data_IF_702036380927
#
_entry.id   IF_702036380927
#
_cell.length_a   1.000
_cell.length_b   1.000
_cell.length_c   1.000
_cell.angle_alpha   90.00
_cell.angle_beta   90.00
_cell.angle_gamma   90.00
#
_symmetry.space_group_name_H-M   'P 1'
#
loop_
_entity.id
_entity.type
_entity.pdbx_description
1 polymer ?
#
# COMPACT_ATOMS: atom_id res chain seq x y z
N UNK A 1 41.64 12.47 -28.58
CA UNK A 1 40.82 11.60 -28.04
C UNK A 1 39.50 12.26 -27.14
N UNK A 2 38.49 12.60 -27.62
CA UNK A 2 37.56 13.14 -26.85
C UNK A 2 36.69 12.25 -26.47
N UNK A 3 36.10 11.55 -25.19
CA UNK A 3 35.54 10.79 -24.06
C UNK A 3 34.14 11.07 -24.36
N UNK A 4 33.23 10.75 -25.52
CA UNK A 4 32.09 11.47 -25.02
C UNK A 4 31.19 10.21 -23.63
N UNK A 5 31.41 10.62 -22.83
CA UNK A 5 30.44 10.00 -21.71
C UNK A 5 28.73 10.32 -22.11
N UNK A 6 28.31 9.63 -22.64
CA UNK A 6 26.89 9.03 -22.99
C UNK A 6 26.40 8.30 -21.90
N UNK A 7 25.70 9.36 -20.81
CA UNK A 7 24.84 9.16 -19.78
C UNK A 7 23.49 8.79 -20.03
N UNK A 8 23.74 7.45 -20.44
CA UNK A 8 21.70 6.92 -20.48
C UNK A 8 21.66 7.18 -19.33
N UNK A 9 20.47 8.21 -19.28
CA UNK A 9 19.17 8.08 -18.33
C UNK A 9 18.01 7.18 -18.31
N UNK A 10 18.47 6.33 -18.03
CA UNK A 10 17.47 5.23 -17.62
C UNK A 10 16.31 6.25 -16.75
N UNK A 11 14.84 5.64 -17.16
CA UNK A 11 13.90 6.79 -16.45
C UNK A 11 13.81 6.03 -15.10
N UNK A 12 14.64 7.00 -14.43
CA UNK A 12 13.93 6.65 -12.77
C UNK A 12 12.59 5.97 -12.51
N UNK A 13 11.80 5.31 -12.03
CA UNK A 13 10.93 4.71 -12.09
C UNK A 13 10.83 5.51 -10.92
N UNK A 14 9.12 6.16 -10.89
CA UNK A 14 9.50 7.33 -9.75
C UNK A 14 8.73 5.94 -8.67
N UNK A 15 9.83 6.28 -7.34
CA UNK A 15 9.25 5.30 -6.24
C UNK A 15 7.83 5.77 -5.99
N UNK A 16 7.05 4.81 -5.76
CA UNK A 16 6.03 4.63 -4.94
C UNK A 16 6.16 5.63 -3.62
N UNK A 17 5.07 6.78 -3.22
CA UNK A 17 5.33 7.43 -2.22
C UNK A 17 5.12 7.18 -0.90
N UNK A 18 4.45 5.72 -1.30
CA UNK A 18 3.65 5.16 0.06
C UNK A 18 3.99 3.29 -0.28
N UNK A 19 4.26 2.93 0.62
CA UNK A 19 4.40 1.27 1.06
C UNK A 19 3.44 0.61 1.84
N UNK A 20 3.01 -0.39 1.34
CA UNK A 20 1.65 -1.02 1.71
C UNK A 20 1.89 -2.78 2.47
N UNK A 21 1.38 -3.25 3.43
CA UNK A 21 2.02 -4.65 3.17
C UNK A 21 0.33 -4.79 4.32
N UNK A 22 -0.12 -5.84 3.93
CA UNK A 22 -1.23 -6.51 4.39
C UNK A 22 -0.75 -8.08 4.37
N UNK A 23 -1.38 -8.67 5.89
CA UNK A 23 -1.25 -10.01 6.05
C UNK A 23 -2.43 -10.29 7.19
N UNK A 24 -3.30 -11.04 6.16
CA UNK A 24 -4.41 -12.29 6.78
C UNK A 24 -3.83 -13.58 7.09
N UNK A 25 -4.62 -13.92 8.82
CA UNK A 25 -4.03 -14.53 9.58
C UNK A 25 -5.43 -15.78 10.00
N UNK A 26 -5.58 -16.86 10.72
CA UNK A 26 -6.25 -17.74 11.49
C UNK A 26 -7.53 -16.23 12.39
N UNK A 27 -8.41 -15.59 12.17
CA UNK A 27 -9.46 -15.24 12.97
C UNK A 27 -9.30 -13.52 12.46
N UNK A 28 -8.35 -12.95 11.75
CA UNK A 28 -8.34 -11.79 11.57
C UNK A 28 -7.33 -11.08 10.18
N UNK A 29 -7.46 -10.07 10.11
CA UNK A 29 -6.89 -9.43 9.13
C UNK A 29 -6.26 -8.28 9.28
N UNK A 30 -5.01 -7.87 8.88
CA UNK A 30 -4.69 -6.06 9.46
C UNK A 30 -3.70 -5.37 7.71
N UNK A 31 -4.23 -4.33 7.50
CA UNK A 31 -3.12 -3.77 6.94
C UNK A 31 -2.78 -2.86 7.04
N UNK A 32 -1.13 -2.24 6.99
CA UNK A 32 -0.48 -1.07 7.13
C UNK A 32 0.05 -1.09 5.98
N UNK A 33 0.00 0.44 6.27
CA UNK A 33 0.99 1.56 5.18
C UNK A 33 1.68 2.16 5.98
N UNK A 34 2.94 3.05 4.91
CA UNK A 34 3.65 3.69 5.22
C UNK A 34 4.16 4.73 4.39
N UNK A 35 4.53 6.04 4.31
CA UNK A 35 4.90 7.04 3.36
C UNK A 35 6.15 7.10 3.44
N UNK A 36 6.64 6.35 2.29
CA UNK A 36 8.43 6.17 2.16
C UNK A 36 8.60 7.09 1.72
N UNK A 37 8.23 8.28 1.18
CA UNK A 37 9.04 9.39 0.91
C UNK A 37 8.73 11.32 1.17
N UNK A 38 9.73 11.03 2.36
CA UNK A 38 9.32 12.12 3.15
C UNK A 38 9.33 13.75 2.73
N UNK A 39 8.98 13.74 1.25
CA UNK A 39 9.23 15.30 0.23
C UNK A 39 8.11 15.73 -0.12
N UNK A 40 7.44 13.98 0.03
CA UNK A 40 6.30 13.85 -1.49
C UNK A 40 5.17 14.68 0.13
N UNK A 41 3.81 15.22 -0.68
CA UNK A 41 2.59 15.86 -0.20
C UNK A 41 1.97 14.40 0.80
N UNK A 42 1.36 14.99 1.75
CA UNK A 42 0.42 14.23 2.04
C UNK A 42 -0.57 13.05 0.98
N UNK A 43 -0.63 11.56 1.54
CA UNK A 43 -1.08 10.84 0.38
C UNK A 43 -2.51 10.59 0.74
N UNK A 44 -3.53 10.49 -0.12
CA UNK A 44 -5.09 10.24 0.36
C UNK A 44 -5.25 9.07 -0.64
N UNK A 45 -5.39 7.97 0.17
CA UNK A 45 -5.35 6.43 -0.33
C UNK A 45 -6.31 5.77 -0.01
N UNK A 46 -7.28 4.92 -1.18
CA UNK A 46 -7.79 4.07 -1.00
C UNK A 46 -7.49 2.57 -0.83
N UNK A 47 -8.07 1.48 -0.08
CA UNK A 47 -7.99 0.40 -0.25
C UNK A 47 -9.38 -0.78 -0.25
N UNK A 48 -8.63 -2.34 -1.27
CA UNK A 48 -9.33 -2.63 -1.66
C UNK A 48 -8.68 -4.25 -1.75
N UNK A 49 -9.52 -5.34 -0.92
CA UNK A 49 -8.96 -6.61 -0.66
C UNK A 49 -9.86 -7.59 -0.25
N UNK A 50 -9.67 -8.51 -0.98
CA UNK A 50 -9.88 -9.60 -0.87
C UNK A 50 -9.79 -10.98 -0.21
N UNK A 51 -10.74 -11.22 1.35
CA UNK A 51 -9.96 -12.13 2.15
C UNK A 51 -11.02 -13.07 2.29
N UNK A 52 -10.68 -13.98 2.20
CA UNK A 52 -11.33 -15.57 2.91
C UNK A 52 -11.75 -15.38 4.33
N UNK A 53 -13.11 -15.52 4.19
CA UNK A 53 -13.60 -15.88 5.51
C UNK A 53 -13.48 -16.95 6.76
N UNK A 54 -13.79 -17.25 7.97
CA UNK A 54 -13.83 -18.44 8.47
C UNK A 54 -15.14 -19.62 8.22
N UNK A 55 -15.92 -18.66 7.70
CA UNK A 55 -16.90 -19.41 6.62
C UNK A 55 -16.82 -20.15 5.47
N UNK A 56 -15.80 -20.16 4.96
CA UNK A 56 -15.75 -20.63 3.31
C UNK A 56 -16.37 -19.30 2.71
N UNK A 57 -16.88 -18.61 3.14
CA UNK A 57 -17.11 -17.50 1.60
C UNK A 57 -15.78 -16.35 1.58
N UNK A 58 -15.75 -15.49 0.10
CA UNK A 58 -15.09 -14.33 -0.23
C UNK A 58 -15.21 -13.34 0.23
N UNK A 59 -14.88 -12.72 0.86
CA UNK A 59 -15.21 -11.25 1.33
C UNK A 59 -13.93 -10.12 0.75
N UNK A 60 -14.51 -8.29 0.62
CA UNK A 60 -14.23 -7.65 -0.28
C UNK A 60 -14.21 -6.71 0.99
N UNK A 61 -13.25 -5.94 1.35
CA UNK A 61 -13.25 -5.20 2.86
C UNK A 61 -12.12 -4.00 1.92
N UNK A 62 -12.97 -2.83 2.23
CA UNK A 62 -12.36 -1.42 1.08
C UNK A 62 -12.76 -0.36 2.41
N UNK A 63 -11.83 0.79 1.77
CA UNK A 63 -11.82 1.70 3.32
C UNK A 63 -10.79 3.01 2.43
N UNK A 64 -10.65 3.96 2.92
CA UNK A 64 -9.98 5.07 2.52
C UNK A 64 -9.48 5.72 3.96
N UNK A 65 -7.55 6.25 3.57
CA UNK A 65 -7.25 6.68 4.62
C UNK A 65 -6.42 8.46 4.17
N UNK A 66 -5.78 9.03 5.23
CA UNK A 66 -4.75 9.77 5.19
C UNK A 66 -3.73 9.40 5.58
N UNK A 67 -2.76 9.57 4.74
CA UNK A 67 -1.19 9.24 5.59
C UNK A 67 0.01 10.68 5.03
N UNK A 68 -0.41 10.98 6.85
CA UNK A 68 0.84 12.16 6.20
C UNK A 68 2.28 12.08 5.99
N UNK A 69 3.12 13.24 5.63
CA UNK A 69 4.38 12.63 5.23
C UNK A 69 5.10 12.27 6.27
N UNK A 70 6.16 10.75 6.16
CA UNK A 70 6.83 10.58 6.77
C UNK A 70 6.05 9.24 8.09
N UNK A 71 4.76 9.75 7.53
CA UNK A 71 4.23 8.61 8.74
C UNK A 71 4.48 6.64 8.02
N UNK A 72 4.58 5.86 8.97
CA UNK A 72 5.15 4.65 9.17
C UNK A 72 4.20 3.76 10.23
N UNK A 73 3.99 2.17 9.63
CA UNK A 73 3.50 1.34 9.94
C UNK A 73 2.02 1.73 10.60
N UNK A 74 1.49 2.73 9.54
CA UNK A 74 -0.14 2.92 10.27
C UNK A 74 -1.15 1.80 9.74
N UNK A 75 -1.72 1.12 10.89
CA UNK A 75 -2.86 0.66 10.41
C UNK A 75 -3.86 1.52 10.03
N UNK A 76 -4.00 0.80 8.90
CA UNK A 76 -5.34 1.30 7.97
C UNK A 76 -6.39 0.44 7.91
N UNK A 77 -6.16 -1.01 8.25
CA UNK A 77 -7.49 -1.91 8.25
C UNK A 77 -6.95 -2.75 9.51
N UNK A 78 -8.05 -3.31 9.83
CA UNK A 78 -8.07 -4.67 10.81
C UNK A 78 -9.58 -4.76 10.69
N UNK A 79 -9.44 -6.09 11.16
CA UNK A 79 -10.52 -6.51 10.34
C UNK A 79 -10.94 -8.14 11.34
N UNK A 80 -12.01 -8.90 11.37
CA UNK A 80 -11.81 -10.09 12.53
C UNK A 80 -12.71 -11.46 11.59
N UNK A 81 -12.65 -12.66 11.56
CA UNK A 81 -13.60 -13.13 11.33
C UNK A 81 -13.17 -13.82 9.90
N UNK A 82 -11.63 -13.79 9.21
CA UNK A 82 -10.63 -13.82 8.08
C UNK A 82 -10.17 -15.38 8.80
N UNK A 83 -9.83 -15.91 7.93
CA UNK A 83 -8.72 -17.07 7.64
C UNK A 83 -7.33 -16.55 6.66
N UNK A 84 -7.82 -16.30 5.61
CA UNK A 84 -6.09 -15.87 4.94
C UNK A 84 -6.69 -14.82 4.07
N UNK A 85 -5.78 -14.64 3.05
CA UNK A 85 -5.65 -13.11 2.31
C UNK A 85 -5.75 -14.14 0.71
N UNK A 86 -7.03 -13.69 0.02
CA UNK A 86 -6.94 -14.23 -1.69
C UNK A 86 -6.11 -13.34 -2.69
N UNK A 87 -5.59 -12.67 -2.35
CA UNK A 87 -4.86 -11.58 -2.73
C UNK A 87 -4.06 -10.47 -2.19
N UNK A 88 -3.03 -10.03 -2.62
CA UNK A 88 -2.59 -8.50 -2.00
C UNK A 88 -3.26 -7.59 -1.64
N UNK A 89 -3.54 -6.64 -1.07
CA UNK A 89 -4.28 -5.60 -1.00
C UNK A 89 -3.69 -4.85 -2.06
N UNK A 90 -5.15 -4.13 -2.60
CA UNK A 90 -5.08 -3.22 -3.82
C UNK A 90 -4.86 -1.59 -3.16
N UNK A 91 -3.84 -1.28 -3.57
CA UNK A 91 -3.49 0.44 -2.19
C UNK A 91 -3.73 1.30 -3.42
N UNK A 92 -4.53 2.17 -3.80
CA UNK A 92 -4.14 3.58 -4.48
C UNK A 92 -4.26 4.75 -3.96
N UNK A 93 -2.80 5.40 -4.27
CA UNK A 93 -3.23 6.81 -3.56
C UNK A 93 -2.73 7.80 -4.33
N UNK A 94 -3.15 9.11 -4.16
CA UNK A 94 -3.05 10.17 -4.60
C UNK A 94 -2.75 11.61 -3.92
N UNK A 95 -1.55 12.43 -4.02
CA UNK A 95 -0.62 13.16 -3.39
C UNK A 95 -1.50 14.33 -3.78
N UNK A 96 -2.16 15.21 -2.25
CA UNK A 96 -2.48 16.13 -2.37
C UNK A 96 -1.48 17.49 -3.37
N UNK A 97 -2.26 18.21 -4.40
CA UNK A 97 -1.79 18.73 -5.19
C UNK A 97 -1.27 20.20 -4.45
#
# INVERSE_FOLDING_TARGET
>A
MLALLTGYAFPAAAKDAVSCGGAAMLGGAQLNCSHVQPKAPPQFCTFSWALHTMTGDQKIVEGSFSLPPGASNVQVYQGSGFDSALSSPIVICRGSH
#
